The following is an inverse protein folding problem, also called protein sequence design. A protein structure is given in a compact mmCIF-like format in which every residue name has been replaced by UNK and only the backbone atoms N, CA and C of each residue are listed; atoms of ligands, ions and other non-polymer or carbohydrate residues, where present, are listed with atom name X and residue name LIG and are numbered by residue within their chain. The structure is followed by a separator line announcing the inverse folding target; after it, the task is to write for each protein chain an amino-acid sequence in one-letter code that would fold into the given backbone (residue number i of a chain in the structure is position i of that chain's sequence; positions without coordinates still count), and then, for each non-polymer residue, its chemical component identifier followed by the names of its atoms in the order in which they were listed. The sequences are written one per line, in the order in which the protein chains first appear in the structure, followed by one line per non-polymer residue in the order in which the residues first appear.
data_IF_773137520691
#
_entry.id   IF_773137520691
#
_cell.length_a   1.000
_cell.length_b   1.000
_cell.length_c   1.000
_cell.angle_alpha   90.00
_cell.angle_beta   90.00
_cell.angle_gamma   90.00
#
_symmetry.space_group_name_H-M   'P 1'
#
loop_
_entity.id
_entity.type
_entity.pdbx_description
1 polymer ?
#
# COMPACT_ATOMS: atom_id res chain seq x y z
N UNK A 1 14.77 -30.55 25.83
CA UNK A 1 12.96 -30.84 25.55
C UNK A 1 12.78 -29.47 25.52
N UNK A 2 13.31 -28.54 26.73
CA UNK A 2 12.88 -27.05 26.71
C UNK A 2 13.06 -26.00 25.82
N UNK A 3 14.14 -26.42 24.65
CA UNK A 3 14.01 -25.68 23.48
C UNK A 3 13.33 -25.61 22.67
N UNK A 4 12.84 -27.32 22.37
CA UNK A 4 11.60 -27.52 21.57
C UNK A 4 10.32 -27.19 21.90
N UNK A 5 10.05 -26.92 23.22
CA UNK A 5 9.10 -26.74 23.70
C UNK A 5 8.67 -24.99 23.70
N UNK A 6 9.93 -24.02 23.41
CA UNK A 6 10.20 -22.89 23.66
C UNK A 6 9.69 -22.43 22.03
N UNK A 7 10.01 -23.57 21.16
CA UNK A 7 9.97 -23.13 19.32
C UNK A 7 8.52 -23.41 19.11
N UNK A 8 7.79 -24.11 19.76
CA UNK A 8 6.56 -24.35 19.72
C UNK A 8 5.86 -23.21 19.99
N UNK A 9 6.04 -22.82 21.02
CA UNK A 9 5.11 -21.90 21.78
C UNK A 9 5.99 -20.50 20.73
N UNK A 10 6.42 -20.06 20.72
CA UNK A 10 7.00 -18.95 20.06
C UNK A 10 6.31 -19.38 18.46
N UNK A 11 6.12 -20.87 17.87
CA UNK A 11 5.49 -20.63 16.41
C UNK A 11 4.26 -20.26 16.51
N UNK A 12 3.47 -20.81 17.53
CA UNK A 12 2.07 -20.83 17.71
C UNK A 12 1.50 -19.10 17.99
N UNK A 13 2.65 -18.48 19.11
CA UNK A 13 2.23 -17.09 19.16
C UNK A 13 2.32 -16.17 17.99
N UNK A 14 3.11 -16.67 17.27
CA UNK A 14 3.09 -15.79 16.09
C UNK A 14 2.48 -16.04 14.83
N UNK A 15 1.50 -17.47 15.15
CA UNK A 15 1.14 -18.15 13.81
C UNK A 15 -0.46 -17.38 14.24
N UNK A 16 -0.99 -16.94 15.41
CA UNK A 16 -2.51 -16.82 15.37
C UNK A 16 -2.69 -15.22 15.01
N UNK A 17 -2.19 -14.36 15.26
CA UNK A 17 -2.33 -13.10 14.95
C UNK A 17 -2.18 -12.69 13.22
N UNK A 18 -1.08 -13.37 12.66
CA UNK A 18 -1.00 -13.74 11.25
C UNK A 18 -1.87 -14.36 10.49
N UNK A 19 -2.40 -15.49 10.91
CA UNK A 19 -3.37 -16.44 9.91
C UNK A 19 -4.56 -14.99 10.16
N UNK A 20 -5.13 -14.28 11.75
CA UNK A 20 -5.85 -13.34 11.47
C UNK A 20 -5.90 -12.44 10.96
N UNK A 21 -4.92 -11.61 10.37
CA UNK A 21 -5.03 -10.40 9.98
C UNK A 21 -4.87 -10.74 8.41
N UNK A 22 -4.58 -12.08 7.83
CA UNK A 22 -4.55 -12.54 6.48
C UNK A 22 -5.98 -12.53 6.36
N UNK A 23 -6.78 -13.53 7.10
CA UNK A 23 -8.25 -13.82 7.08
C UNK A 23 -8.57 -12.61 6.49
N UNK A 24 -8.39 -11.40 7.68
CA UNK A 24 -9.07 -10.07 7.02
C UNK A 24 -8.97 -9.37 5.83
N UNK A 25 -7.36 -9.42 5.68
CA UNK A 25 -7.25 -9.18 4.55
C UNK A 25 -8.17 -9.85 3.11
N UNK A 26 -8.30 -11.21 3.14
CA UNK A 26 -8.84 -11.88 2.32
C UNK A 26 -10.12 -11.46 2.17
N UNK A 27 -10.44 -11.33 3.56
CA UNK A 27 -12.34 -10.78 3.59
C UNK A 27 -12.44 -9.32 3.01
N UNK A 28 -11.29 -8.25 3.09
CA UNK A 28 -11.28 -7.06 2.20
C UNK A 28 -11.50 -7.46 0.75
N UNK A 29 -10.93 -8.28 0.03
CA UNK A 29 -10.87 -8.55 -1.14
C UNK A 29 -12.47 -9.36 -1.74
N UNK A 30 -12.96 -10.28 -1.10
CA UNK A 30 -14.12 -11.29 -0.97
C UNK A 30 -14.93 -11.16 0.02
N UNK A 31 -15.78 -10.01 0.07
CA UNK A 31 -16.57 -9.56 1.58
C UNK A 31 -18.05 -10.13 1.59
N UNK A 32 -18.07 -11.43 0.48
CA UNK A 32 -19.56 -12.30 0.49
C UNK A 32 -19.13 -14.04 1.72
N UNK A 33 -18.19 -13.65 1.88
CA UNK A 33 -17.81 -14.90 2.60
C UNK A 33 -17.50 -14.67 4.30
N UNK A 34 -17.76 -15.52 5.25
CA UNK A 34 -18.05 -15.18 6.31
C UNK A 34 -15.98 -15.45 6.86
N UNK A 35 -15.22 -14.29 7.51
CA UNK A 35 -14.03 -14.33 7.92
C UNK A 35 -13.67 -15.87 8.66
N UNK A 36 -14.52 -16.46 9.44
CA UNK A 36 -14.40 -18.04 9.90
C UNK A 36 -13.72 -18.67 8.52
N UNK A 37 -14.48 -18.90 7.31
CA UNK A 37 -14.01 -20.08 5.75
C UNK A 37 -12.93 -18.85 5.55
N UNK A 38 -12.66 -17.97 5.34
CA UNK A 38 -11.40 -17.44 5.06
C UNK A 38 -10.38 -17.63 5.64
N UNK A 39 -10.40 -17.80 6.89
CA UNK A 39 -9.10 -17.75 7.97
C UNK A 39 -8.79 -18.96 7.85
N UNK A 40 -9.92 -20.15 7.52
CA UNK A 40 -9.56 -21.74 7.71
C UNK A 40 -8.94 -21.55 6.29
N UNK A 41 -9.62 -21.34 5.47
CA UNK A 41 -9.17 -21.26 3.93
C UNK A 41 -7.68 -21.27 3.61
N UNK A 42 -6.99 -19.80 4.67
CA UNK A 42 -5.54 -19.14 4.10
C UNK A 42 -5.24 -20.36 4.83
N UNK A 43 -5.10 -20.81 6.40
CA UNK A 43 -4.48 -21.42 7.40
C UNK A 43 -4.15 -23.08 6.41
N UNK A 44 -5.42 -23.45 5.94
CA UNK A 44 -5.36 -25.03 5.17
C UNK A 44 -4.44 -24.33 3.55
N UNK A 45 -4.16 -23.47 3.18
CA UNK A 45 -3.03 -23.07 2.41
C UNK A 45 -1.94 -23.30 2.46
N UNK A 46 -1.92 -22.25 3.37
CA UNK A 46 -0.69 -21.70 4.27
C UNK A 46 0.25 -23.07 4.81
N UNK A 47 -0.88 -24.25 5.26
CA UNK A 47 -0.31 -25.38 5.75
C UNK A 47 0.41 -26.28 4.16
N UNK A 48 -0.60 -26.33 3.24
CA UNK A 48 -0.41 -26.92 2.05
C UNK A 48 0.87 -26.64 1.88
N UNK A 49 1.06 -25.39 1.48
CA UNK A 49 2.97 -24.73 0.94
C UNK A 49 3.58 -24.90 2.26
N UNK A 50 3.17 -24.67 3.41
CA UNK A 50 4.42 -25.13 4.02
C UNK A 50 5.29 -26.52 4.14
N UNK A 51 5.05 -27.74 3.69
CA UNK A 51 5.08 -28.92 3.54
C UNK A 51 6.00 -28.59 2.10
N UNK A 52 6.06 -28.09 1.46
CA UNK A 52 7.08 -27.85 0.34
C UNK A 52 8.64 -27.60 0.44
N UNK A 53 9.71 -27.99 0.50
CA UNK A 53 10.94 -27.83 1.06
C UNK A 53 11.41 -26.54 0.47
N UNK A 54 10.78 -26.44 -0.99
CA UNK A 54 11.54 -25.38 -1.27
C UNK A 54 10.93 -24.11 -1.57
N UNK A 55 9.76 -24.13 -0.96
CA UNK A 55 9.10 -22.54 -0.61
C UNK A 55 10.30 -22.36 0.52
N UNK A 56 10.32 -23.39 1.78
CA UNK A 56 10.99 -23.03 3.16
C UNK A 56 12.73 -22.52 2.77
N UNK A 57 13.37 -23.34 1.77
CA UNK A 57 14.56 -22.54 1.41
C UNK A 57 14.59 -21.51 0.68
N UNK A 58 13.51 -20.41 0.08
CA UNK A 58 13.23 -19.58 -0.60
C UNK A 58 13.16 -18.20 -0.01
N UNK A 59 12.60 -18.72 2.02
CA UNK A 59 12.18 -17.58 2.54
C UNK A 59 12.69 -16.54 2.77
N UNK A 60 13.90 -16.47 2.37
CA UNK A 60 14.63 -15.17 2.67
C UNK A 60 14.71 -14.43 1.22
N UNK A 61 14.96 -15.33 0.19
CA UNK A 61 14.44 -14.41 -0.99
C UNK A 61 13.01 -13.45 -1.40
N UNK A 62 11.75 -14.69 -0.93
CA UNK A 62 10.75 -13.88 -0.37
C UNK A 62 10.25 -12.96 0.56
N UNK A 63 11.10 -12.97 1.19
CA UNK A 63 10.62 -11.83 2.44
C UNK A 63 11.35 -10.38 1.89
N UNK A 64 12.76 -10.65 1.30
CA UNK A 64 13.31 -9.28 0.66
C UNK A 64 12.06 -9.02 -0.65
N UNK A 65 11.33 -9.56 -0.74
CA UNK A 65 10.86 -9.31 -2.47
C UNK A 65 9.40 -8.64 -2.32
N UNK A 66 8.60 -9.32 -0.79
CA UNK A 66 7.89 -8.90 -0.07
C UNK A 66 8.48 -7.00 0.51
N UNK A 67 9.45 -7.47 1.24
CA UNK A 67 9.78 -5.65 2.19
C UNK A 67 9.80 -5.04 1.39
N UNK A 68 10.23 -5.14 0.11
CA UNK A 68 10.32 -3.73 -1.40
C UNK A 68 9.08 -3.64 -1.96
N UNK A 69 7.80 -4.95 -1.81
CA UNK A 69 6.86 -4.44 -2.24
C UNK A 69 6.09 -3.76 -1.50
N UNK A 70 6.23 -3.86 0.35
CA UNK A 70 5.59 -3.12 0.77
C UNK A 70 5.51 -2.02 1.40
N UNK A 71 7.13 -2.03 1.25
CA UNK A 71 8.21 -0.65 1.73
C UNK A 71 7.36 0.82 0.97
N UNK A 72 7.04 0.51 -0.39
CA UNK A 72 6.47 2.04 -1.00
C UNK A 72 4.86 2.25 -0.62
N UNK A 73 4.34 1.43 0.09
CA UNK A 73 3.03 1.20 0.46
C UNK A 73 3.31 1.98 2.24
N UNK A 74 4.17 1.32 2.28
CA UNK A 74 4.71 2.19 4.04
C UNK A 74 4.50 3.42 4.22
N UNK A 75 5.80 4.11 2.90
CA UNK A 75 6.40 5.22 2.88
C UNK A 75 4.91 5.93 2.51
N UNK A 76 3.68 5.76 1.63
CA UNK A 76 2.81 6.27 1.47
C UNK A 76 1.68 7.04 2.57
N UNK A 77 1.61 5.94 3.55
CA UNK A 77 1.03 5.64 4.90
C UNK A 77 1.36 6.77 5.54
N UNK A 78 2.88 6.69 5.85
CA UNK A 78 3.60 7.41 6.70
C UNK A 78 3.21 8.95 5.90
N UNK A 79 3.71 9.22 5.24
CA UNK A 79 3.87 10.55 4.50
C UNK A 79 1.94 10.69 4.44
N UNK A 80 1.07 10.51 4.23
CA UNK A 80 -0.51 10.80 3.99
C UNK A 80 -1.22 10.95 5.56
N UNK A 81 -0.35 10.54 6.52
CA UNK A 81 -0.84 10.58 8.18
C UNK A 81 0.02 11.63 8.95
N UNK A 82 1.06 11.62 8.59
CA UNK A 82 2.27 12.09 9.15
C UNK A 82 2.87 13.70 8.46
N UNK A 83 2.63 13.63 7.46
CA UNK A 83 4.05 14.63 6.89
C UNK A 83 3.10 15.88 5.71
N UNK A 84 1.87 14.95 5.02
CA UNK A 84 1.02 15.75 4.48
C UNK A 84 -0.21 16.91 5.29
N UNK A 85 -0.53 17.02 6.77
CA UNK A 85 -1.48 17.69 6.66
C UNK A 85 -0.56 18.96 7.59
N UNK A 86 0.62 18.15 8.17
CA UNK A 86 1.69 18.92 8.12
C UNK A 86 1.90 20.05 7.03
N UNK A 87 2.12 19.75 5.63
CA UNK A 87 2.12 20.82 4.91
C UNK A 87 0.58 21.45 4.42
N UNK A 88 -0.41 21.09 4.82
CA UNK A 88 -1.80 22.06 4.99
C UNK A 88 -2.53 21.38 3.80
N UNK A 89 -2.24 20.01 3.26
CA UNK A 89 -2.98 19.49 2.17
C UNK A 89 -3.82 18.04 3.05
N UNK A 90 -4.08 18.04 2.40
CA UNK A 90 -5.86 16.72 2.94
C UNK A 90 -5.09 15.44 3.11
N UNK A 91 -5.17 14.53 4.28
CA UNK A 91 -4.93 13.51 4.50
C UNK A 91 -6.38 12.40 4.07
N UNK A 92 -5.81 11.33 3.92
CA UNK A 92 -6.98 10.42 3.31
C UNK A 92 -7.75 10.78 2.09
N UNK A 93 -7.15 11.79 1.14
CA UNK A 93 -7.69 12.12 -0.13
C UNK A 93 -8.25 11.28 -0.98
N UNK A 94 -8.34 10.00 -0.69
CA UNK A 94 -8.93 8.78 -1.55
C UNK A 94 -10.15 8.61 -1.06
N UNK A 95 -10.34 8.69 0.60
CA UNK A 95 -12.17 8.80 1.15
C UNK A 95 -12.37 9.75 0.90
N UNK A 96 -11.83 10.99 0.55
CA UNK A 96 -12.33 12.51 0.32
C UNK A 96 -12.78 12.41 -0.92
N UNK A 97 -12.08 11.97 -2.06
CA UNK A 97 -12.38 12.43 -3.12
C UNK A 97 -13.17 10.70 -3.72
N UNK A 98 -13.36 9.96 -2.97
CA UNK A 98 -14.78 8.65 -3.28
C UNK A 98 -13.53 7.69 -4.29
N UNK A 99 -12.47 7.80 -4.25
CA UNK A 99 -11.67 6.99 -5.44
C UNK A 99 -10.67 6.17 -4.74
N UNK A 100 -11.32 4.27 -4.95
CA UNK A 100 -10.58 3.72 -4.71
C UNK A 100 -9.13 3.13 -5.02
N UNK A 101 -8.32 4.19 -5.55
CA UNK A 101 -7.31 4.39 -6.06
C UNK A 101 -6.71 5.81 -6.28
N UNK A 102 -6.18 6.27 -5.79
CA UNK A 102 -5.45 7.82 -6.07
C UNK A 102 -4.09 7.51 -6.81
N UNK A 103 -4.17 8.41 -8.13
CA UNK A 103 -3.48 8.34 -9.09
C UNK A 103 -1.82 8.25 -8.49
N UNK A 104 -1.69 9.43 -7.29
CA UNK A 104 -0.45 10.05 -6.88
C UNK A 104 0.42 8.52 -6.09
N UNK A 105 -0.75 7.71 -5.28
CA UNK A 105 0.03 6.32 -5.08
C UNK A 105 0.19 5.25 -5.74
N UNK A 106 -0.46 4.90 -6.64
CA UNK A 106 -0.47 3.94 -7.59
C UNK A 106 1.10 4.38 -8.08
N UNK A 107 1.01 5.69 -8.53
CA UNK A 107 2.27 6.25 -9.27
C UNK A 107 3.18 6.27 -8.48
N UNK A 108 2.95 6.59 -7.27
CA UNK A 108 4.59 6.21 -6.50
C UNK A 108 4.92 4.66 -6.31
N UNK A 109 3.90 3.98 -5.98
CA UNK A 109 4.06 2.58 -5.76
C UNK A 109 4.76 1.92 -6.94
N UNK A 110 4.35 2.02 -8.73
CA UNK A 110 5.12 1.86 -9.57
C UNK A 110 6.33 2.05 -9.87
N UNK A 111 6.72 3.67 -9.83
CA UNK A 111 7.44 4.28 -10.04
C UNK A 111 9.32 4.20 -9.25
N UNK A 112 8.62 3.63 -8.17
CA UNK A 112 9.79 3.37 -7.00
C UNK A 112 10.02 2.36 -6.88
N UNK A 113 9.20 1.01 -7.22
CA UNK A 113 9.43 -0.22 -7.67
C UNK A 113 10.49 -0.17 -9.25
N UNK A 114 10.26 0.46 -9.91
CA UNK A 114 11.20 0.35 -11.00
C UNK A 114 12.45 0.81 -10.75
N UNK A 115 12.52 2.31 -9.72
CA UNK A 115 13.54 2.83 -9.74
C UNK A 115 14.45 1.56 -8.54
N UNK A 116 14.02 1.21 -7.80
CA UNK A 116 14.75 0.06 -6.99
C UNK A 116 15.03 -1.02 -7.85
N UNK A 117 14.28 -1.60 -9.01
CA UNK A 117 14.62 -2.81 -9.74
C UNK A 117 15.79 -1.92 -10.78
N UNK A 118 15.86 -0.89 -11.08
CA UNK A 118 17.24 -0.22 -11.58
C UNK A 118 18.45 -0.31 -10.52
N UNK A 119 18.32 -0.40 -9.62
CA UNK A 119 19.38 -0.04 -8.59
C UNK A 119 19.77 -1.38 -8.42
N UNK A 120 19.30 -2.46 -8.04
CA UNK A 120 19.30 -3.74 -7.53
C UNK A 120 19.57 -4.19 -8.81
N UNK A 121 19.43 -3.78 -10.17
CA UNK A 121 20.21 -4.88 -11.69
C UNK A 121 21.55 -3.65 -11.66
N UNK A 122 22.07 -2.68 -11.71
CA UNK A 122 22.72 -1.85 -12.41
C UNK A 122 23.68 -1.43 -11.41
N UNK A 123 23.50 -1.23 -9.83
CA UNK A 123 24.14 -0.73 -8.63
C UNK A 123 24.58 -2.12 -7.57
N UNK A 124 24.12 -3.37 -8.08
CA UNK A 124 24.20 -4.63 -7.34
C UNK A 124 24.17 -4.52 -6.16
N UNK A 125 23.41 -3.72 -5.56
CA UNK A 125 22.99 -3.62 -4.42
C UNK A 125 21.94 -4.80 -4.01
N UNK A 126 22.34 -5.29 -2.93
CA UNK A 126 21.34 -6.73 -2.29
C UNK A 126 20.10 -6.05 -2.21
N UNK A 127 18.71 -7.10 -2.58
CA UNK A 127 17.54 -6.31 -2.55
C UNK A 127 16.84 -6.08 -1.12
N UNK A 128 17.83 -6.69 0.22
CA UNK A 128 17.56 -6.43 1.28
C UNK A 128 17.89 -4.86 1.71
N UNK A 129 18.97 -4.23 1.02
CA UNK A 129 19.28 -2.95 1.32
C UNK A 129 18.69 -1.71 0.54
N UNK A 130 18.10 -2.12 -0.87
CA UNK A 130 17.74 -1.58 -1.47
C UNK A 130 16.70 -0.40 -1.03
N UNK A 131 15.29 -1.65 0.05
CA UNK A 131 14.39 -1.09 0.98
C UNK A 131 14.64 0.17 1.52
N UNK A 132 16.03 0.31 2.37
CA UNK A 132 15.77 1.85 2.91
C UNK A 132 15.99 3.07 2.05
N UNK A 133 16.57 2.96 0.98
CA UNK A 133 16.96 4.70 -0.09
C UNK A 133 15.62 4.36 -0.78
N UNK A 134 14.70 3.05 -0.94
CA UNK A 134 13.59 3.02 -1.92
C UNK A 134 12.67 4.08 -0.83
N UNK A 135 12.43 3.63 0.64
CA UNK A 135 11.56 4.17 1.06
C UNK A 135 11.52 5.67 0.85
N UNK A 136 12.79 6.64 1.02
CA UNK A 136 12.89 7.78 1.06
C UNK A 136 12.47 8.36 -0.11
N UNK A 137 12.97 7.43 -1.47
CA UNK A 137 12.02 7.99 -2.60
C UNK A 137 10.95 8.03 -3.01
N UNK A 138 10.19 6.71 -2.22
CA UNK A 138 8.83 6.95 -2.24
C UNK A 138 7.86 7.78 -1.25
N UNK A 139 8.68 8.06 -0.64
CA UNK A 139 8.11 9.89 0.71
C UNK A 139 8.23 10.80 -0.11
N UNK A 140 9.63 11.29 -0.81
CA UNK A 140 9.91 12.28 -1.63
C UNK A 140 9.07 12.45 -2.71
N UNK A 141 8.44 11.23 -3.85
CA UNK A 141 7.32 11.43 -4.68
C UNK A 141 6.21 11.33 -4.55
N UNK A 142 5.83 10.32 -3.64
CA UNK A 142 4.40 10.81 -3.35
C UNK A 142 3.71 12.05 -2.97
N UNK A 143 4.98 12.74 -1.73
CA UNK A 143 5.20 14.53 -1.55
C UNK A 143 4.69 14.98 -2.59
N UNK A 144 5.81 14.82 -3.58
CA UNK A 144 5.56 15.77 -4.71
C UNK A 144 3.92 15.63 -5.57
N UNK A 145 3.69 13.92 -5.96
CA UNK A 145 2.62 13.82 -6.68
C UNK A 145 1.29 14.49 -5.92
N UNK A 146 1.11 14.02 -4.87
CA UNK A 146 0.17 14.35 -3.76
C UNK A 146 0.06 16.47 -3.90
N UNK A 147 0.80 16.99 -3.61
CA UNK A 147 0.80 18.30 -4.04
C UNK A 147 1.01 19.00 -5.40
N UNK A 148 1.18 17.95 -6.51
CA UNK A 148 0.65 18.52 -7.51
C UNK A 148 -1.07 18.18 -8.17
N UNK A 149 -1.41 16.41 -7.53
CA UNK A 149 -2.73 16.64 -7.46
C UNK A 149 -3.64 17.38 -7.18
N UNK A 150 -3.37 17.58 -5.76
CA UNK A 150 -3.97 18.48 -4.83
C UNK A 150 -4.32 20.08 -5.24
N UNK A 151 -3.15 20.81 -6.14
CA UNK A 151 -2.83 22.06 -7.05
C UNK A 151 -3.89 21.85 -8.07
N UNK A 152 -3.67 21.26 -9.04
CA UNK A 152 -4.86 21.14 -9.89
C UNK A 152 -6.05 21.21 -10.11
N UNK A 153 -6.61 20.30 -9.11
CA UNK A 153 -7.76 20.25 -8.30
C UNK A 153 -8.47 21.66 -7.93
N UNK A 154 -7.71 22.46 -7.53
CA UNK A 154 -8.02 23.86 -6.75
C UNK A 154 -8.51 24.50 -7.47
N UNK A 155 -7.73 24.68 -8.76
CA UNK A 155 -7.85 25.33 -9.74
C UNK A 155 -9.02 25.48 -10.79
N UNK A 156 -9.27 23.17 -11.00
CA UNK A 156 -10.61 23.45 -12.11
C UNK A 156 -11.85 23.61 -10.91
N UNK A 157 -11.89 23.46 -9.31
CA UNK A 157 -12.88 24.42 -9.00
C UNK A 157 -13.20 25.50 -9.02
N UNK A 158 -11.84 26.07 -8.95
CA UNK A 158 -12.35 27.38 -8.93
C UNK A 158 -12.65 28.15 -10.42
N UNK A 159 -11.65 27.30 -11.04
CA UNK A 159 -12.63 27.76 -12.99
C UNK A 159 -14.53 27.61 -12.91
N UNK A 160 -14.30 26.63 -12.41
CA UNK A 160 -15.95 25.94 -12.27
C UNK A 160 -16.95 27.04 -11.61
N UNK A 161 -16.37 27.24 -10.66
CA UNK A 161 -16.90 28.12 -9.75
C UNK A 161 -17.34 30.01 -10.40
N UNK A 162 -16.05 29.81 -11.21
CA UNK A 162 -15.95 31.26 -11.67
C UNK A 162 -16.77 31.36 -12.89
N UNK A 163 -17.84 30.87 -13.16
CA UNK A 163 -18.99 30.79 -14.34
C UNK A 163 -20.34 31.02 -14.02
N UNK A 164 -20.10 32.28 -13.28
CA UNK A 164 -21.96 33.24 -13.16
C UNK A 164 -22.18 33.51 -14.74
N UNK A 165 -23.57 32.64 -14.82
CA UNK A 165 -24.81 32.54 -15.94
C UNK A 165 -23.97 33.76 -17.23
N UNK A 166 -24.31 32.31 -17.97
CA UNK A 166 -24.61 32.97 -19.70
C UNK A 166 -25.70 31.55 -19.81
N UNK A 167 -26.98 32.19 -19.69
CA UNK A 167 -27.80 32.65 -20.61
C UNK A 167 -29.15 33.56 -19.94
N UNK A 168 -29.11 35.04 -20.15
CA UNK A 168 -29.99 35.40 -19.65
C UNK A 168 -31.53 35.01 -20.53
N UNK A 169 -32.31 35.30 -19.78
CA UNK A 169 -33.61 36.08 -19.71
C UNK A 169 -33.98 36.24 -21.81
N UNK A 170 -35.15 35.64 -22.48
CA UNK A 170 -36.02 36.00 -23.58
C UNK A 170 -37.18 35.60 -22.35
N UNK A 171 -37.50 36.79 -22.65
CA UNK A 171 -39.14 36.99 -21.82
C UNK A 171 -40.02 37.56 -23.46
N UNK A 172 -41.39 37.43 -23.52
CA UNK A 172 -42.35 37.20 -24.28
C UNK A 172 -42.29 36.63 -25.76
N UNK A 173 -43.95 36.15 -25.85
CA UNK A 173 -45.03 36.28 -25.78
C UNK A 173 -46.00 35.11 -25.38
#
# INVERSE_FOLDING_TARGET
MAGLICVIIAGWTTANPTIYRAGLAFQAVIPRVSRFHVTIGTGLLTTFVALFPGVAMQLLDFVALYGLLLMPIGAVIAIDFWLLPRLGLKSFYAEYAGHRLTIPALGTWLVTLAICLVLVRFANIEIFFVALPGWFIAAALFTGLSYLAQRHRTEDAMTTATVPGSSATTTRE
#
